data_IF_863154446709
#
_entry.id   IF_863154446709
#
_cell.length_a   1.000
_cell.length_b   1.000
_cell.length_c   1.000
_cell.angle_alpha   90.00
_cell.angle_beta   90.00
_cell.angle_gamma   90.00
#
_symmetry.space_group_name_H-M   'P 1'
#
loop_
_entity.id
_entity.type
_entity.pdbx_description
1 polymer ?
#
# COMPACT_ATOMS: atom_id res chain seq x y z
N UNK A 1 -20.70 20.52 5.56
CA UNK A 1 -20.08 19.40 6.28
C UNK A 1 -19.07 19.29 7.50
N UNK A 2 -20.02 19.20 8.45
CA UNK A 2 -19.58 19.60 9.83
C UNK A 2 -18.58 18.55 10.43
N UNK A 3 -17.26 18.67 10.41
CA UNK A 3 -16.66 17.76 11.03
C UNK A 3 -15.91 18.59 12.39
N UNK A 4 -16.69 18.62 13.61
CA UNK A 4 -16.73 19.18 14.50
C UNK A 4 -15.94 17.40 15.19
N UNK A 5 -14.76 17.98 15.62
CA UNK A 5 -14.17 17.26 16.85
C UNK A 5 -14.64 16.11 17.77
N UNK A 6 -14.22 14.75 17.17
CA UNK A 6 -15.20 13.54 17.55
C UNK A 6 -14.15 13.10 18.89
N UNK A 7 -12.58 13.00 18.72
CA UNK A 7 -11.94 12.37 18.73
C UNK A 7 -11.08 13.12 20.25
N UNK A 8 -10.80 12.63 21.95
CA UNK A 8 -10.44 13.30 22.51
C UNK A 8 -9.07 12.50 22.33
N UNK A 9 -8.03 12.92 22.22
CA UNK A 9 -6.83 12.20 22.66
C UNK A 9 -6.34 12.78 23.94
N UNK A 10 -5.78 11.89 24.85
CA UNK A 10 -5.32 12.27 26.08
C UNK A 10 -4.20 11.05 26.52
N UNK A 11 -2.89 11.64 26.37
CA UNK A 11 -1.48 11.06 26.87
C UNK A 11 -1.10 10.53 27.62
N UNK A 12 -1.02 9.46 28.03
CA UNK A 12 -0.46 9.05 29.76
C UNK A 12 1.25 9.95 29.65
N UNK A 13 1.61 10.06 30.80
CA UNK A 13 2.80 10.77 31.09
C UNK A 13 4.06 9.81 30.45
N UNK A 14 3.74 8.54 30.39
CA UNK A 14 4.46 6.97 29.95
C UNK A 14 4.73 7.56 28.30
N UNK A 15 3.50 7.59 27.44
CA UNK A 15 3.25 7.52 26.36
C UNK A 15 3.65 9.09 25.74
N UNK A 16 4.27 9.95 26.37
CA UNK A 16 4.30 11.88 26.02
C UNK A 16 5.74 11.25 26.35
N UNK A 17 6.59 10.39 27.26
CA UNK A 17 8.36 10.14 27.52
C UNK A 17 8.46 9.44 25.93
N UNK A 18 7.67 8.75 25.88
CA UNK A 18 7.90 7.32 24.60
C UNK A 18 7.92 8.32 23.69
N UNK A 19 6.77 9.17 23.02
CA UNK A 19 6.79 10.32 22.14
C UNK A 19 7.80 11.43 21.89
N UNK A 20 8.32 11.73 22.97
CA UNK A 20 9.40 12.41 23.14
C UNK A 20 11.03 12.08 22.51
N UNK A 21 11.43 11.15 23.53
CA UNK A 21 12.23 10.03 22.78
C UNK A 21 12.29 9.90 21.23
N UNK A 22 11.20 9.59 20.82
CA UNK A 22 11.07 9.12 19.44
C UNK A 22 10.98 10.26 18.68
N UNK A 23 10.51 11.38 19.07
CA UNK A 23 10.81 12.56 18.47
C UNK A 23 12.46 12.97 18.03
N UNK A 24 13.09 12.72 19.01
CA UNK A 24 14.47 13.18 19.12
C UNK A 24 15.41 12.08 18.11
N UNK A 25 14.66 10.85 17.99
CA UNK A 25 15.40 10.00 16.76
C UNK A 25 15.21 10.92 15.33
N UNK A 26 16.78 10.80 14.87
CA UNK A 26 17.11 11.83 13.71
C UNK A 26 16.46 10.74 12.60
N UNK A 27 16.65 9.86 12.30
CA UNK A 27 16.27 8.38 11.50
C UNK A 27 14.52 7.97 11.18
N UNK A 28 13.43 8.92 11.32
CA UNK A 28 12.11 8.73 11.47
C UNK A 28 11.97 8.72 9.98
N UNK A 29 10.64 8.12 9.58
CA UNK A 29 10.20 8.87 8.44
C UNK A 29 9.14 9.90 8.52
N UNK A 30 9.03 10.34 7.49
CA UNK A 30 8.47 11.62 7.89
C UNK A 30 6.99 11.51 7.69
N UNK A 31 6.46 10.69 7.58
CA UNK A 31 4.96 10.03 7.79
C UNK A 31 4.94 9.67 9.87
N UNK A 32 5.75 9.31 10.21
CA UNK A 32 6.22 8.68 11.45
C UNK A 32 6.28 10.09 12.52
N UNK A 33 7.60 10.93 11.79
CA UNK A 33 7.61 12.52 12.53
C UNK A 33 6.29 13.33 12.69
N UNK A 34 5.83 13.25 11.60
CA UNK A 34 4.53 13.77 11.61
C UNK A 34 3.23 13.61 12.39
N UNK A 35 2.89 12.18 12.69
CA UNK A 35 2.32 12.04 13.41
C UNK A 35 2.69 11.99 15.22
N UNK A 36 4.00 11.30 15.37
CA UNK A 36 4.01 12.24 17.04
C UNK A 36 4.00 13.77 17.14
N UNK A 37 4.28 14.22 16.01
CA UNK A 37 4.06 16.06 16.21
C UNK A 37 2.47 16.04 16.41
N UNK A 38 1.67 15.71 15.71
CA UNK A 38 -0.11 15.47 16.03
C UNK A 38 -0.30 15.38 17.07
N UNK A 39 0.03 13.88 17.52
CA UNK A 39 -0.41 13.61 18.62
C UNK A 39 0.54 14.58 19.80
N UNK A 40 1.74 15.08 19.92
CA UNK A 40 1.88 16.11 21.06
C UNK A 40 1.19 17.16 20.66
N UNK A 41 1.11 17.84 19.88
CA UNK A 41 0.12 18.72 19.86
C UNK A 41 -1.22 19.21 19.90
N UNK A 42 -2.08 17.47 19.86
CA UNK A 42 -3.37 17.63 20.36
C UNK A 42 -3.48 17.67 21.41
N UNK A 43 -2.29 16.73 22.43
CA UNK A 43 -2.56 16.71 23.93
C UNK A 43 -2.59 18.29 24.54
N UNK A 44 -1.15 18.76 23.77
CA UNK A 44 -1.37 20.35 24.43
C UNK A 44 -2.53 21.00 24.05
N UNK A 45 -3.13 20.60 22.79
CA UNK A 45 -4.65 21.51 23.03
C UNK A 45 -5.71 21.05 23.98
N UNK A 46 -5.07 20.08 24.60
CA UNK A 46 -6.26 20.02 26.25
C UNK A 46 -6.20 21.07 26.81
N UNK A 47 -4.62 21.89 27.07
CA UNK A 47 -4.44 22.99 27.80
C UNK A 47 -4.40 24.10 26.61
N UNK A 48 -4.32 23.86 25.36
CA UNK A 48 -4.48 25.94 24.43
C UNK A 48 -5.64 25.63 23.36
N UNK A 49 -6.79 24.96 23.56
CA UNK A 49 -7.87 25.19 23.25
C UNK A 49 -7.73 25.38 21.52
N UNK A 50 -6.66 25.16 21.03
CA UNK A 50 -6.95 25.03 19.61
C UNK A 50 -7.85 24.18 19.14
N UNK A 51 -8.09 24.39 17.69
CA UNK A 51 -8.97 23.44 16.99
C UNK A 51 -8.19 22.45 16.16
N UNK A 52 -8.56 20.99 14.98
CA UNK A 52 -7.78 20.20 14.56
C UNK A 52 -7.34 21.16 13.19
N UNK A 53 -8.20 22.29 13.04
CA UNK A 53 -7.85 23.02 11.74
C UNK A 53 -6.28 23.67 12.06
N UNK A 54 -6.66 24.49 13.28
CA UNK A 54 -5.34 25.28 13.42
C UNK A 54 -3.89 24.57 14.06
N UNK A 55 -4.37 22.74 14.20
CA UNK A 55 -3.17 21.94 14.58
C UNK A 55 -2.57 21.58 13.29
N UNK A 56 -3.74 21.82 12.02
CA UNK A 56 -2.86 21.20 10.60
C UNK A 56 -2.50 22.50 10.23
N UNK A 57 -2.59 23.36 10.10
CA UNK A 57 -1.70 24.61 9.64
C UNK A 57 -0.63 25.02 10.77
N UNK A 58 -0.49 24.56 11.67
CA UNK A 58 0.77 24.80 12.26
C UNK A 58 1.90 23.83 12.17
N UNK A 59 1.13 22.66 11.96
CA UNK A 59 1.85 21.80 11.55
C UNK A 59 2.13 21.42 9.78
N UNK A 60 1.53 21.99 9.10
CA UNK A 60 1.66 22.24 7.97
C UNK A 60 1.23 20.71 7.49
N UNK A 61 -0.03 20.51 7.62
CA UNK A 61 -0.27 18.97 7.07
C UNK A 61 -1.95 19.15 7.08
N UNK A 62 -3.02 18.03 5.58
CA UNK A 62 -4.08 18.78 6.09
C UNK A 62 -5.00 17.97 7.00
N UNK A 63 -6.13 18.64 7.15
CA UNK A 63 -6.75 18.63 8.72
C UNK A 63 -7.08 16.76 8.58
N UNK A 64 -7.40 15.96 7.39
CA UNK A 64 -7.34 15.01 7.49
C UNK A 64 -6.59 14.14 8.14
N UNK A 65 -5.37 14.05 8.19
CA UNK A 65 -4.89 13.83 8.84
C UNK A 65 -4.56 13.53 10.23
N UNK A 66 -4.82 15.15 10.83
CA UNK A 66 -4.90 15.16 12.47
C UNK A 66 -6.03 14.50 12.62
N UNK A 67 -7.22 14.41 12.00
CA UNK A 67 -8.73 13.42 12.29
C UNK A 67 -7.91 11.99 12.38
N UNK A 68 -7.38 11.47 11.11
CA UNK A 68 -7.17 10.31 10.95
C UNK A 68 -6.30 10.03 12.43
N UNK A 69 -4.95 10.29 12.67
CA UNK A 69 -4.15 10.14 13.70
C UNK A 69 -4.63 10.27 15.07
N UNK A 70 -5.55 10.97 14.99
CA UNK A 70 -6.59 11.03 16.66
C UNK A 70 -7.46 9.71 16.71
N UNK A 71 -8.22 9.52 15.61
CA UNK A 71 -9.63 8.13 15.70
C UNK A 71 -8.17 7.14 15.66
N UNK A 72 -7.03 6.77 15.39
CA UNK A 72 -6.30 5.98 15.02
C UNK A 72 -5.97 5.60 16.73
N UNK A 73 -5.57 6.72 17.57
CA UNK A 73 -5.23 7.08 18.65
C UNK A 73 -6.26 6.21 19.48
N UNK A 74 -7.11 7.04 18.93
CA UNK A 74 -8.92 6.71 20.14
C UNK A 74 -9.24 4.91 19.80
N UNK A 75 -8.61 4.83 19.03
CA UNK A 75 -9.58 3.17 18.35
C UNK A 75 -8.28 1.94 19.10
N UNK A 76 -6.96 2.52 18.89
CA UNK A 76 -5.72 1.22 19.36
C UNK A 76 -4.98 1.39 19.95
N UNK A 77 -4.73 2.98 20.63
CA UNK A 77 -3.74 3.62 21.35
C UNK A 77 -2.24 4.00 20.90
N UNK A 78 -1.66 4.21 20.68
CA UNK A 78 -0.16 4.78 21.00
C UNK A 78 0.17 4.14 19.94
N UNK A 79 0.28 3.04 20.18
CA UNK A 79 1.31 1.81 18.91
C UNK A 79 0.34 1.23 17.82
N UNK A 80 -0.71 1.86 17.82
CA UNK A 80 -1.68 1.61 17.17
C UNK A 80 -1.43 3.08 16.04
N UNK A 81 -1.76 4.45 16.97
CA UNK A 81 -1.65 5.39 15.76
C UNK A 81 0.14 5.88 15.09
N UNK A 82 0.84 5.22 15.98
CA UNK A 82 2.73 5.25 15.80
C UNK A 82 2.61 4.20 14.34
N UNK A 83 1.96 3.13 14.42
CA UNK A 83 2.63 1.90 13.47
C UNK A 83 2.21 2.32 12.03
N UNK A 84 3.03 1.93 11.08
CA UNK A 84 3.02 1.67 9.52
C UNK A 84 1.58 0.65 9.08
N UNK A 85 0.65 0.55 9.30
CA UNK A 85 -0.53 0.20 8.70
C UNK A 85 -0.57 -0.04 7.08
N UNK A 86 -0.26 -1.23 7.05
CA UNK A 86 -0.62 -1.88 5.55
C UNK A 86 -1.43 -1.43 5.41
N UNK A 87 -2.67 -0.74 4.36
CA UNK A 87 -3.74 -1.25 3.57
C UNK A 87 -3.91 -1.72 2.79
N UNK A 88 -4.64 -3.21 3.49
CA UNK A 88 -4.65 -4.66 2.42
C UNK A 88 -5.72 -3.96 1.31
N UNK A 89 -6.32 -3.53 1.41
CA UNK A 89 -7.47 -2.98 0.55
C UNK A 89 -6.81 -1.76 -0.74
N UNK A 90 -5.32 -1.40 0.00
CA UNK A 90 -4.53 -0.51 -1.39
C UNK A 90 -4.20 -1.23 -1.99
N UNK A 91 -3.95 -2.91 -1.87
CA UNK A 91 -3.51 -3.80 -2.50
C UNK A 91 -4.14 -3.80 -4.05
N UNK A 92 -3.54 -3.46 -5.04
CA UNK A 92 -4.24 -3.55 -6.48
C UNK A 92 -4.26 -5.43 -6.64
N UNK A 93 -5.54 -5.61 -6.72
CA UNK A 93 -5.37 -7.13 -6.85
C UNK A 93 -4.93 -7.26 -7.73
N UNK A 94 -3.50 -8.55 -7.78
CA UNK A 94 -3.49 -8.87 -8.56
C UNK A 94 -3.73 -9.43 -9.95
N UNK A 95 -3.63 -8.79 -11.33
CA UNK A 95 -4.14 -9.05 -12.42
C UNK A 95 -3.55 -10.69 -12.35
N UNK A 96 -2.94 -11.65 -12.13
CA UNK A 96 -2.51 -12.87 -12.27
C UNK A 96 -2.74 -13.52 -10.67
N UNK A 97 -3.81 -13.95 -11.22
CA UNK A 97 -4.46 -15.29 -10.19
C UNK A 97 -3.46 -16.59 -10.26
N UNK A 98 -3.63 -17.77 -9.07
CA UNK A 98 -2.90 -18.90 -9.57
C UNK A 98 -3.33 -19.49 -10.86
N UNK A 99 -4.36 -19.46 -11.55
CA UNK A 99 -5.15 -20.23 -12.53
C UNK A 99 -4.30 -19.39 -13.54
N UNK A 100 -4.54 -18.07 -13.93
CA UNK A 100 -3.36 -17.42 -15.36
C UNK A 100 -2.21 -18.33 -15.37
N UNK A 101 -1.25 -18.72 -14.12
CA UNK A 101 0.18 -18.85 -13.77
C UNK A 101 -0.38 -20.37 -14.39
N UNK A 102 -0.95 -21.30 -13.95
CA UNK A 102 -0.96 -22.40 -14.08
C UNK A 102 -1.36 -22.70 -15.71
N UNK A 103 -1.75 -21.60 -16.12
CA UNK A 103 -2.75 -22.03 -17.55
C UNK A 103 -1.15 -21.34 -18.58
N UNK A 104 -0.71 -20.17 -17.95
CA UNK A 104 0.27 -19.65 -19.05
C UNK A 104 1.73 -20.72 -19.07
N UNK A 105 2.02 -21.10 -17.61
CA UNK A 105 2.95 -22.47 -18.09
C UNK A 105 2.68 -23.62 -18.38
N UNK A 106 1.31 -24.18 -18.91
CA UNK A 106 0.86 -25.55 -19.20
C UNK A 106 1.18 -25.23 -20.45
N UNK A 107 0.82 -23.91 -21.10
CA UNK A 107 0.85 -23.42 -22.59
C UNK A 107 1.96 -23.43 -23.26
N UNK A 108 2.99 -22.92 -22.55
CA UNK A 108 4.40 -22.98 -22.66
C UNK A 108 5.52 -24.33 -23.08
N UNK A 109 4.98 -25.27 -22.20
CA UNK A 109 5.26 -26.17 -22.11
C UNK A 109 4.62 -27.22 -23.03
N UNK A 110 3.38 -26.70 -24.32
CA UNK A 110 2.70 -27.52 -25.14
C UNK A 110 3.42 -27.41 -25.99
N UNK A 111 2.63 -28.00 -27.27
CA UNK A 111 2.76 -27.82 -28.72
C UNK A 111 2.48 -26.89 -29.30
N UNK A 112 3.74 -25.74 -29.85
CA UNK A 112 2.67 -24.16 -30.75
C UNK A 112 1.62 -24.61 -31.73
N UNK A 113 1.10 -24.29 -31.58
CA UNK A 113 -0.25 -23.93 -32.51
C UNK A 113 -0.23 -24.47 -34.34
N UNK A 114 -0.72 -24.70 -35.17
CA UNK A 114 -0.28 -25.28 -36.63
C UNK A 114 0.31 -24.16 -37.55
N UNK A 115 1.90 -23.36 -37.84
CA UNK A 115 1.95 -22.76 -38.91
C UNK A 115 3.31 -22.11 -37.87
N UNK A 116 3.27 -22.35 -36.40
CA UNK A 116 4.13 -22.09 -35.74
C UNK A 116 5.66 -22.88 -35.24
N UNK A 117 6.24 -22.20 -35.51
CA UNK A 117 7.40 -23.54 -34.61
C UNK A 117 7.65 -23.68 -33.61
N UNK A 118 7.53 -22.09 -32.45
CA UNK A 118 7.87 -22.27 -31.41
C UNK A 118 6.61 -21.37 -31.09
N UNK A 119 6.77 -21.33 -29.43
CA UNK A 119 5.80 -20.55 -28.60
C UNK A 119 6.60 -18.96 -28.68
N UNK A 120 5.74 -17.93 -28.64
CA UNK A 120 6.55 -16.16 -28.40
C UNK A 120 5.22 -15.39 -27.31
N UNK A 121 6.10 -14.89 -26.75
CA UNK A 121 5.42 -14.44 -25.75
C UNK A 121 3.96 -13.28 -26.09
N UNK A 122 4.25 -13.05 -27.64
CA UNK A 122 2.66 -12.27 -28.07
C UNK A 122 1.71 -13.21 -27.95
N UNK A 123 1.95 -14.25 -28.39
CA UNK A 123 1.45 -15.75 -28.69
C UNK A 123 0.86 -15.94 -27.53
N UNK A 124 1.66 -16.35 -26.69
CA UNK A 124 0.88 -16.82 -25.20
C UNK A 124 0.38 -15.50 -24.52
N UNK A 125 0.46 -14.13 -24.70
CA UNK A 125 -0.43 -13.41 -24.30
C UNK A 125 -1.59 -13.27 -24.59
N UNK A 126 -2.05 -13.36 -26.12
CA UNK A 126 -3.10 -13.63 -26.92
C UNK A 126 -4.12 -14.90 -26.30
N UNK A 127 -3.39 -16.07 -26.46
CA UNK A 127 -3.99 -17.37 -25.98
C UNK A 127 -4.58 -17.51 -24.49
N UNK A 128 -3.57 -16.75 -23.49
CA UNK A 128 -4.11 -16.01 -22.29
C UNK A 128 -5.03 -15.18 -22.03
N UNK A 129 -5.38 -14.21 -23.02
CA UNK A 129 -6.46 -13.42 -22.51
C UNK A 129 -7.34 -13.97 -23.40
N UNK A 130 -7.27 -14.85 -24.45
CA UNK A 130 -8.40 -15.56 -24.89
C UNK A 130 -9.14 -16.15 -24.09
N UNK A 131 -8.46 -17.00 -23.28
CA UNK A 131 -9.19 -17.58 -22.15
C UNK A 131 -9.87 -17.07 -20.50
N UNK A 132 -10.11 -15.80 -20.64
CA UNK A 132 -11.01 -15.10 -20.23
C UNK A 132 -10.62 -15.45 -18.43
N UNK A 133 -9.59 -15.72 -17.91
CA UNK A 133 -9.35 -16.26 -16.92
C UNK A 133 -9.44 -15.01 -15.20
N UNK A 134 -9.04 -13.97 -16.01
CA UNK A 134 -9.28 -13.02 -15.77
C UNK A 134 -8.90 -11.46 -16.08
N UNK A 135 -8.56 -10.40 -15.62
CA UNK A 135 -8.23 -8.96 -16.57
C UNK A 135 -7.00 -9.39 -17.65
N UNK A 136 -6.93 -8.72 -18.35
CA UNK A 136 -6.09 -8.94 -19.77
C UNK A 136 -4.54 -8.34 -19.19
N UNK A 137 -3.62 -9.33 -19.31
CA UNK A 137 -2.82 -9.20 -18.52
C UNK A 137 -1.71 -8.64 -19.90
N UNK A 138 -0.88 -8.08 -19.82
CA UNK A 138 0.61 -7.57 -20.76
C UNK A 138 1.52 -8.83 -21.39
N UNK A 139 2.30 -8.69 -22.13
CA UNK A 139 3.08 -9.32 -22.55
C UNK A 139 4.30 -9.48 -21.33
N UNK A 140 4.80 -8.54 -20.84
CA UNK A 140 5.73 -8.40 -19.64
C UNK A 140 5.09 -9.55 -18.44
N UNK A 141 3.79 -9.19 -18.25
CA UNK A 141 3.47 -10.38 -17.07
C UNK A 141 3.14 -11.83 -17.89
N UNK A 142 3.37 -12.44 -18.84
CA UNK A 142 3.82 -13.47 -19.30
C UNK A 142 5.30 -13.68 -19.36
N UNK A 143 5.87 -12.48 -19.78
CA UNK A 143 7.36 -13.26 -19.31
C UNK A 143 7.71 -13.17 -18.00
N UNK A 144 7.00 -12.45 -17.19
CA UNK A 144 7.34 -12.83 -15.62
C UNK A 144 6.92 -14.05 -14.95
N UNK A 145 5.89 -14.50 -15.49
CA UNK A 145 5.05 -16.21 -15.15
C UNK A 145 6.29 -16.53 -15.50
N UNK A 146 6.72 -16.89 -16.51
CA UNK A 146 7.51 -18.18 -17.39
C UNK A 146 8.81 -17.73 -16.16
N UNK A 147 9.69 -16.77 -16.55
CA UNK A 147 10.69 -16.50 -15.66
C UNK A 147 10.38 -17.47 -14.03
N UNK A 148 9.30 -16.92 -13.54
CA UNK A 148 9.31 -17.27 -12.21
C UNK A 148 9.24 -19.06 -12.35
N UNK A 149 8.29 -19.43 -13.36
CA UNK A 149 8.80 -20.97 -13.71
C UNK A 149 9.76 -21.20 -14.23
N UNK A 150 11.06 -20.30 -13.93
CA UNK A 150 12.13 -20.93 -15.28
C UNK A 150 11.90 -21.48 -16.43
N UNK A 151 10.90 -21.01 -16.99
CA UNK A 151 10.41 -21.34 -18.61
C UNK A 151 11.32 -20.23 -19.17
N UNK A 152 12.34 -20.43 -20.37
CA UNK A 152 13.04 -19.60 -21.34
C UNK A 152 12.40 -19.52 -22.66
N UNK A 153 11.36 -18.82 -23.07
CA UNK A 153 11.16 -18.63 -24.33
C UNK A 153 11.86 -17.44 -25.38
N UNK A 154 12.37 -17.90 -25.86
CA UNK A 154 12.95 -16.98 -26.97
C UNK A 154 12.55 -15.93 -27.56
N UNK A 155 12.54 -14.68 -27.73
CA UNK A 155 11.76 -13.86 -28.36
C UNK A 155 12.30 -14.06 -30.07
N UNK A 156 11.53 -14.48 -30.72
CA UNK A 156 11.74 -14.12 -32.32
C UNK A 156 11.00 -12.70 -32.81
N UNK A 157 11.49 -11.53 -32.80
CA UNK A 157 11.45 -10.87 -33.94
C UNK A 157 11.23 -11.22 -35.47
N UNK A 158 9.68 -11.07 -35.77
CA UNK A 158 9.12 -11.42 -37.19
C UNK A 158 9.63 -10.33 -37.90
#
# INVERSE_FOLDING_TARGET
MNGHTKYVVSLTEEEKEKLSALSTDRNLSNRLSKRISILLTINEQNITRMNYCQIAENLHVAKTTVVRVAKDYAQGGLEYAISSHYNPTSARMPKVNKEIEAYAIALACSAPPKGRRRWSLELLKEEVNKKELGPPISRETVRLLLKKADINIRNEKG
#
